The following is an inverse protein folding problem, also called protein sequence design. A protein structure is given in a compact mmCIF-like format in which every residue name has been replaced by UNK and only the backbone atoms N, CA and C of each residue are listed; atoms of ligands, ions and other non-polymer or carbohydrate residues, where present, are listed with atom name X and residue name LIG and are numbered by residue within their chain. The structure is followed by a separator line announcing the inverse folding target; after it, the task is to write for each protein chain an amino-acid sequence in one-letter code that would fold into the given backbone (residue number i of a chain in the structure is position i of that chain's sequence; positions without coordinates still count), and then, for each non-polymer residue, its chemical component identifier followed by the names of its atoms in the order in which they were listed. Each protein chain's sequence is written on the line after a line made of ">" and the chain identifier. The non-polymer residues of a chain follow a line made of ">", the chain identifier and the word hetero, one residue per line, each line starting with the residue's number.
data_IF_842720613342
#
_entry.id   IF_842720613342
#
_cell.length_a   1.000
_cell.length_b   1.000
_cell.length_c   1.000
_cell.angle_alpha   90.00
_cell.angle_beta   90.00
_cell.angle_gamma   90.00
#
_symmetry.space_group_name_H-M   'P 1'
#
loop_
_entity.id
_entity.type
_entity.pdbx_description
1 polymer ?
#
# COMPACT_ATOMS: atom_id res chain seq x y z
N UNK A 1 3.26 25.12 -18.54
CA UNK A 1 4.25 23.80 -19.43
C UNK A 1 3.18 22.85 -18.87
N UNK A 2 2.94 21.93 -19.08
CA UNK A 2 2.42 20.85 -18.86
C UNK A 2 3.04 20.00 -19.38
N UNK A 3 4.16 19.14 -19.21
CA UNK A 3 4.66 18.35 -19.80
C UNK A 3 4.07 17.29 -20.35
N UNK A 4 4.19 17.78 -21.95
CA UNK A 4 3.32 16.40 -22.59
C UNK A 4 4.96 15.33 -22.36
N UNK A 5 4.38 14.34 -22.01
CA UNK A 5 5.34 13.37 -22.28
C UNK A 5 5.49 12.75 -22.69
N UNK A 6 6.64 12.53 -23.55
CA UNK A 6 7.39 12.21 -24.47
C UNK A 6 6.43 10.59 -24.71
N UNK A 7 6.45 10.43 -25.88
CA UNK A 7 5.62 9.00 -26.20
C UNK A 7 6.81 7.66 -26.25
N UNK A 8 8.23 8.48 -26.05
CA UNK A 8 9.21 7.31 -25.72
C UNK A 8 9.49 7.47 -24.36
N UNK A 9 9.06 8.15 -23.32
CA UNK A 9 9.18 8.30 -22.05
C UNK A 9 8.43 7.24 -21.36
N UNK A 10 6.81 7.18 -21.93
CA UNK A 10 6.00 6.12 -21.38
C UNK A 10 6.25 5.01 -21.71
N UNK A 11 6.62 4.48 -23.14
CA UNK A 11 6.70 3.19 -22.99
C UNK A 11 8.00 2.84 -21.85
N UNK A 12 9.01 3.62 -22.02
CA UNK A 12 9.92 3.23 -21.15
C UNK A 12 9.78 2.78 -19.64
N UNK A 13 9.10 3.99 -19.39
CA UNK A 13 8.05 3.49 -17.87
C UNK A 13 7.14 2.20 -17.88
N UNK A 14 6.33 2.23 -18.91
CA UNK A 14 5.91 0.68 -18.79
C UNK A 14 6.96 -0.31 -18.39
N UNK A 15 8.03 -0.41 -19.54
CA UNK A 15 8.72 -1.76 -19.48
C UNK A 15 9.43 -1.50 -17.95
N UNK A 16 9.63 -0.69 -17.18
CA UNK A 16 10.19 -1.26 -15.83
C UNK A 16 8.88 -1.84 -14.67
N UNK A 17 7.81 -1.37 -15.42
CA UNK A 17 6.64 -1.68 -14.48
C UNK A 17 6.50 -3.34 -15.19
N UNK A 18 6.37 -3.98 -16.26
CA UNK A 18 6.42 -5.18 -16.92
C UNK A 18 7.68 -5.89 -16.11
N UNK A 19 9.23 -5.55 -16.21
CA UNK A 19 9.89 -5.98 -15.40
C UNK A 19 9.79 -6.45 -13.86
N UNK A 20 9.36 -5.54 -12.82
CA UNK A 20 9.11 -5.98 -12.14
C UNK A 20 7.89 -6.77 -11.56
N UNK A 21 7.03 -6.99 -12.72
CA UNK A 21 5.74 -7.57 -12.28
C UNK A 21 6.32 -9.28 -13.08
N UNK A 22 7.56 -9.19 -13.29
CA UNK A 22 8.08 -10.81 -13.60
C UNK A 22 8.78 -10.74 -12.70
N UNK A 23 9.23 -10.28 -11.45
CA UNK A 23 10.05 -10.36 -10.69
C UNK A 23 11.33 -9.79 -10.12
N UNK A 24 11.51 -8.77 -11.73
CA UNK A 24 12.96 -8.47 -11.80
C UNK A 24 12.77 -7.00 -10.64
N UNK A 25 13.22 -6.41 -9.56
CA UNK A 25 13.04 -5.83 -8.80
C UNK A 25 14.27 -5.25 -8.41
N UNK A 26 15.52 -5.69 -9.59
CA UNK A 26 16.62 -4.66 -9.45
C UNK A 26 16.52 -4.13 -10.32
N UNK A 27 16.08 -3.71 -11.88
CA UNK A 27 15.96 -3.25 -12.97
C UNK A 27 14.39 -2.91 -13.34
N UNK A 28 13.32 -3.05 -12.31
CA UNK A 28 12.25 -2.81 -12.39
C UNK A 28 11.89 -1.42 -11.39
N UNK A 29 10.94 -1.14 -11.44
CA UNK A 29 9.96 -0.20 -10.91
C UNK A 29 9.36 -0.80 -10.03
N UNK A 30 9.27 -0.61 -8.69
CA UNK A 30 8.66 -1.14 -7.41
C UNK A 30 7.92 -0.20 -6.90
N UNK A 31 6.56 -0.07 -7.18
CA UNK A 31 5.90 0.82 -6.69
C UNK A 31 5.03 0.27 -5.53
N UNK A 32 5.96 0.91 -4.14
CA UNK A 32 5.31 0.59 -3.25
C UNK A 32 5.18 2.44 -2.15
N UNK A 33 4.32 2.55 -1.29
CA UNK A 33 4.13 3.36 -0.44
C UNK A 33 5.12 3.19 0.96
N UNK A 34 4.93 4.31 1.37
CA UNK A 34 5.69 4.08 3.10
C UNK A 34 5.13 3.12 3.92
N UNK A 35 3.52 3.02 4.12
CA UNK A 35 3.07 1.64 4.58
C UNK A 35 3.95 0.48 4.43
N UNK A 36 4.91 0.14 3.34
CA UNK A 36 5.48 -1.08 2.95
C UNK A 36 6.18 -1.27 4.80
N UNK A 37 6.68 0.20 4.98
CA UNK A 37 7.64 -0.52 6.40
C UNK A 37 6.48 -1.72 7.51
N UNK A 38 5.09 -1.11 7.37
CA UNK A 38 4.42 -2.12 8.51
C UNK A 38 3.94 -3.73 7.70
N UNK A 39 4.16 -3.50 7.15
CA UNK A 39 3.50 -5.46 6.58
C UNK A 39 4.70 -6.08 6.40
N UNK A 40 4.54 -6.90 7.29
CA UNK A 40 5.54 -7.74 8.53
C UNK A 40 5.63 -9.37 7.85
N UNK A 41 4.25 -9.72 6.85
CA UNK A 41 3.87 -11.26 6.60
C UNK A 41 3.25 -11.14 5.41
N UNK A 42 3.07 -11.89 4.15
CA UNK A 42 2.30 -12.99 2.96
C UNK A 42 1.20 -13.19 3.90
N UNK A 43 -0.18 -12.73 3.52
CA UNK A 43 -1.44 -12.87 3.90
C UNK A 43 -2.49 -13.41 2.73
N UNK A 44 -3.71 -14.05 2.95
CA UNK A 44 -4.30 -14.09 1.69
C UNK A 44 -5.74 -12.88 2.26
N UNK A 45 -6.10 -12.66 0.71
CA UNK A 45 -6.47 -11.30 0.56
C UNK A 45 -7.86 -10.88 1.75
N UNK A 46 -8.85 -12.18 2.11
CA UNK A 46 -9.57 -12.21 3.20
C UNK A 46 -9.61 -12.04 4.72
N UNK A 47 -7.71 -12.46 4.40
CA UNK A 47 -7.34 -12.46 5.83
C UNK A 47 -7.00 -11.43 6.44
N UNK A 48 -6.49 -10.33 5.24
CA UNK A 48 -6.04 -8.57 5.13
C UNK A 48 -7.37 -7.94 5.89
N UNK A 49 -8.27 -8.18 4.66
CA UNK A 49 -9.65 -7.42 5.10
C UNK A 49 -10.03 -7.76 6.37
N UNK A 50 -10.32 -8.81 6.86
CA UNK A 50 -10.84 -8.99 8.01
C UNK A 50 -9.83 -8.35 9.07
N UNK A 51 -8.63 -8.73 9.42
CA UNK A 51 -7.64 -8.20 10.26
C UNK A 51 -8.01 -6.21 10.36
N UNK A 52 -7.75 -5.23 9.14
CA UNK A 52 -7.98 -4.13 9.20
C UNK A 52 -9.31 -3.98 9.94
N UNK A 53 -10.67 -4.06 9.36
CA UNK A 53 -11.59 -3.61 9.92
C UNK A 53 -11.62 -3.92 11.66
N UNK A 54 -11.57 -5.54 12.24
CA UNK A 54 -11.25 -5.97 13.28
C UNK A 54 -10.43 -4.81 14.16
N UNK A 55 -9.18 -4.51 13.58
CA UNK A 55 -8.31 -3.75 14.36
C UNK A 55 -8.85 -2.43 14.44
N UNK A 56 -9.44 -1.78 13.44
CA UNK A 56 -10.43 -0.36 13.36
C UNK A 56 -11.38 -0.38 14.43
N UNK A 57 -12.37 -1.60 14.56
CA UNK A 57 -13.25 -1.36 15.41
C UNK A 57 -12.48 -1.53 17.09
N UNK A 58 -11.48 -2.16 17.26
CA UNK A 58 -10.95 -2.41 18.69
C UNK A 58 -10.60 -0.55 18.97
N UNK A 59 -10.02 -0.35 17.95
CA UNK A 59 -9.55 1.00 18.23
C UNK A 59 -10.07 2.43 18.36
N UNK A 60 -11.83 1.84 18.04
CA UNK A 60 -12.84 3.09 17.83
C UNK A 60 -13.34 2.49 19.15
N UNK A 61 -13.73 1.46 19.77
CA UNK A 61 -14.28 1.13 20.75
C UNK A 61 -13.21 1.86 22.04
N UNK A 62 -11.97 1.58 21.86
CA UNK A 62 -11.11 1.82 22.89
C UNK A 62 -10.83 3.62 23.21
N UNK A 63 -10.88 4.03 22.30
CA UNK A 63 -10.76 5.28 22.38
C UNK A 63 -12.75 5.75 22.88
N UNK A 64 -13.88 5.19 22.23
CA UNK A 64 -15.05 5.88 23.11
C UNK A 64 -14.94 5.46 24.52
N UNK A 65 -14.48 4.47 24.97
CA UNK A 65 -14.41 3.86 26.09
C UNK A 65 -13.08 4.71 27.14
N UNK A 66 -12.40 5.33 26.73
CA UNK A 66 -11.36 5.93 27.06
C UNK A 66 -11.86 7.46 26.94
N UNK A 67 -13.00 7.90 26.32
CA UNK A 67 -13.57 9.43 26.59
C UNK A 67 -14.53 9.44 27.33
N UNK A 68 -15.25 8.25 27.67
CA UNK A 68 -16.44 8.30 28.68
C UNK A 68 -15.63 8.15 30.14
N UNK A 69 -14.80 7.36 30.30
CA UNK A 69 -13.78 7.64 32.06
C UNK A 69 -13.43 9.27 32.30
N UNK A 70 -13.07 9.82 31.31
CA UNK A 70 -12.91 11.47 31.56
C UNK A 70 -13.56 12.28 32.05
N UNK A 71 -14.86 11.83 31.54
CA UNK A 71 -16.07 12.83 32.25
C UNK A 71 -16.38 12.31 33.65
#
# INVERSE_FOLDING_TARGET
>A
MEAQMDAKALLEEQKHYELTYRGDIENGAVLLGQSIGIIKQIKKVPDIIQEVVKEAEIAIKRVSSLSRKRM
#
